data_IF_296172973576
#
_entry.id   IF_296172973576
#
_cell.length_a   1.000
_cell.length_b   1.000
_cell.length_c   1.000
_cell.angle_alpha   90.00
_cell.angle_beta   90.00
_cell.angle_gamma   90.00
#
_symmetry.space_group_name_H-M   'P 1'
#
loop_
_entity.id
_entity.type
_entity.pdbx_description
1 polymer ?
#
# COMPACT_ATOMS: atom_id res chain seq x y z
N UNK A 1 -10.35 8.48 8.79
CA UNK A 1 -10.45 7.68 9.08
C UNK A 1 -12.04 6.93 8.05
N UNK A 2 -13.22 7.48 8.60
CA UNK A 2 -14.83 7.57 7.82
C UNK A 2 -14.21 8.03 6.54
N UNK A 3 -13.98 8.95 6.18
CA UNK A 3 -13.73 9.71 4.96
C UNK A 3 -13.41 8.86 4.34
N UNK A 4 -12.05 7.72 4.09
CA UNK A 4 -11.31 7.10 3.70
C UNK A 4 -12.10 5.72 3.24
N UNK A 5 -12.69 5.32 4.24
CA UNK A 5 -13.46 4.17 4.26
C UNK A 5 -14.52 4.59 3.22
N UNK A 6 -15.12 5.49 3.12
CA UNK A 6 -16.19 6.32 2.28
C UNK A 6 -15.92 5.98 0.76
N UNK A 7 -14.81 6.70 0.42
CA UNK A 7 -13.88 6.71 -0.43
C UNK A 7 -13.74 5.68 -1.37
N UNK A 8 -13.25 4.58 -0.48
CA UNK A 8 -12.59 3.45 -0.93
C UNK A 8 -13.72 2.37 -1.14
N UNK A 9 -15.03 2.32 -0.42
CA UNK A 9 -16.39 2.09 -0.61
C UNK A 9 -16.65 2.14 -2.08
N UNK A 10 -16.59 3.88 -2.40
CA UNK A 10 -17.63 4.34 -3.39
C UNK A 10 -16.50 3.91 -4.98
N UNK A 11 -15.01 4.02 -4.64
CA UNK A 11 -14.61 3.36 -5.58
C UNK A 11 -14.10 1.74 -5.85
N UNK A 12 -14.65 1.34 -5.28
CA UNK A 12 -14.93 -0.24 -5.36
C UNK A 12 -16.59 -0.45 -5.64
N UNK A 13 -17.36 0.94 -5.64
CA UNK A 13 -18.43 0.38 -6.07
C UNK A 13 -18.69 0.49 -7.64
N UNK A 14 -17.92 1.71 -8.32
CA UNK A 14 -17.28 1.86 -9.31
C UNK A 14 -16.94 1.09 -10.54
N UNK A 15 -15.30 0.58 -9.50
CA UNK A 15 -15.03 -0.25 -9.97
C UNK A 15 -15.34 -1.67 -10.15
N UNK A 16 -16.71 -2.58 -9.71
CA UNK A 16 -17.40 -3.46 -9.06
C UNK A 16 -18.14 -3.27 -10.74
N UNK A 17 -19.02 -2.42 -11.02
CA UNK A 17 -19.91 -1.88 -11.78
C UNK A 17 -19.81 -1.84 -13.23
N UNK A 18 -18.28 -1.48 -13.32
CA UNK A 18 -17.35 -1.78 -14.54
C UNK A 18 -16.90 -3.36 -14.83
N UNK A 19 -16.28 -3.65 -13.57
CA UNK A 19 -16.15 -5.03 -13.94
C UNK A 19 -17.05 -5.86 -13.80
N UNK A 20 -18.77 -5.55 -13.57
CA UNK A 20 -19.81 -6.39 -14.40
C UNK A 20 -20.16 -6.69 -15.81
N UNK A 21 -19.82 -5.25 -16.54
CA UNK A 21 -19.71 -5.56 -17.61
C UNK A 21 -18.93 -6.29 -18.52
N UNK A 22 -17.40 -6.68 -17.90
CA UNK A 22 -16.48 -7.22 -18.63
C UNK A 22 -16.49 -8.89 -17.84
N UNK A 23 -17.58 -8.87 -17.17
CA UNK A 23 -18.17 -10.64 -16.67
C UNK A 23 -17.55 -10.72 -15.02
N UNK A 24 -16.78 -10.03 -15.15
CA UNK A 24 -15.30 -10.03 -13.77
C UNK A 24 -16.06 -9.95 -12.57
N UNK A 25 -16.54 -10.94 -11.86
CA UNK A 25 -17.32 -10.50 -10.86
C UNK A 25 -16.25 -10.31 -9.84
N UNK A 26 -16.71 -9.32 -7.97
CA UNK A 26 -16.13 -8.80 -7.23
C UNK A 26 -14.60 -8.12 -7.49
N UNK A 27 -14.31 -7.56 -8.87
CA UNK A 27 -13.38 -6.88 -9.08
C UNK A 27 -13.13 -5.50 -8.08
N UNK A 28 -12.40 -5.35 -7.49
CA UNK A 28 -12.28 -4.31 -6.45
C UNK A 28 -10.88 -3.40 -6.21
N UNK A 29 -10.67 -2.43 -5.91
CA UNK A 29 -9.35 -1.78 -6.04
C UNK A 29 -8.15 -2.51 -4.71
N UNK A 30 -8.75 -3.33 -3.96
CA UNK A 30 -7.42 -4.39 -3.49
C UNK A 30 -7.28 -5.34 -4.24
N UNK A 31 -8.12 -6.34 -5.08
CA UNK A 31 -7.98 -7.19 -6.08
C UNK A 31 -6.90 -6.65 -7.18
N UNK A 32 -6.90 -5.60 -7.73
CA UNK A 32 -6.02 -4.86 -8.52
C UNK A 32 -4.85 -4.24 -8.18
N UNK A 33 -4.66 -4.15 -6.98
CA UNK A 33 -3.36 -3.32 -6.42
C UNK A 33 -2.72 -4.96 -5.93
N UNK A 34 -3.43 -5.98 -5.17
CA UNK A 34 -3.08 -7.27 -5.13
C UNK A 34 -2.34 -7.92 -6.32
N UNK A 35 -2.76 -8.02 -7.60
CA UNK A 35 -2.36 -8.52 -8.39
C UNK A 35 -0.83 -7.33 -9.17
N UNK A 36 -1.27 -6.53 -8.99
CA UNK A 36 0.11 -5.13 -9.34
C UNK A 36 1.24 -5.32 -8.78
N UNK A 37 0.95 -5.61 -6.85
CA UNK A 37 2.23 -5.64 -6.27
C UNK A 37 2.48 -7.31 -5.91
N UNK A 38 1.77 -7.85 -6.06
CA UNK A 38 1.96 -9.60 -6.09
C UNK A 38 3.70 -10.01 -6.31
N UNK A 39 3.99 -9.68 -7.37
CA UNK A 39 5.25 -10.03 -8.21
C UNK A 39 6.69 -9.18 -7.04
N UNK A 40 5.57 -7.98 -6.49
CA UNK A 40 6.74 -7.24 -5.21
C UNK A 40 7.05 -8.23 -3.92
N UNK A 41 5.98 -8.57 -3.60
CA UNK A 41 5.35 -8.77 -2.39
C UNK A 41 6.16 -10.82 -2.69
N UNK A 42 6.04 -11.33 -3.45
CA UNK A 42 6.76 -12.21 -3.85
C UNK A 42 8.55 -12.40 -3.79
N UNK A 43 8.88 -11.44 -4.61
CA UNK A 43 10.75 -10.45 -4.58
C UNK A 43 11.05 -10.49 -2.84
N UNK A 44 10.28 -9.60 -2.03
CA UNK A 44 10.66 -9.38 -0.85
C UNK A 44 10.31 -10.75 0.04
N UNK A 45 10.30 -12.16 -0.60
CA UNK A 45 10.02 -13.23 0.30
C UNK A 45 9.12 -13.52 1.17
N UNK A 46 7.76 -12.76 0.14
CA UNK A 46 6.31 -13.50 0.85
C UNK A 46 6.12 -14.87 -0.13
N UNK A 47 5.50 -16.05 0.35
CA UNK A 47 5.21 -17.10 -0.24
C UNK A 47 3.90 -17.01 -1.31
N UNK A 48 4.22 -17.78 -2.42
CA UNK A 48 3.45 -17.28 -4.02
C UNK A 48 2.30 -17.38 -3.66
N UNK A 49 1.75 -18.06 -2.53
CA UNK A 49 -0.46 -18.71 -1.98
C UNK A 49 -0.19 -17.31 -1.59
N UNK A 50 0.38 -16.65 -0.67
CA UNK A 50 0.14 -15.23 -0.32
C UNK A 50 0.25 -13.70 -0.71
N UNK A 51 1.06 -13.88 -2.30
CA UNK A 51 1.49 -12.77 -2.79
C UNK A 51 0.25 -11.77 -2.98
N UNK A 52 -0.48 -12.07 -3.28
CA UNK A 52 -1.42 -11.45 -3.54
C UNK A 52 -2.58 -10.67 -2.29
N UNK A 53 -2.24 -11.20 -1.56
CA UNK A 53 -3.02 -10.60 -0.53
C UNK A 53 -2.24 -9.85 0.16
N UNK A 54 -0.93 -10.27 0.08
CA UNK A 54 0.30 -8.99 0.58
C UNK A 54 0.45 -8.16 -0.13
N UNK A 55 0.66 -8.00 -1.44
CA UNK A 55 0.81 -7.30 -2.78
C UNK A 55 -0.24 -5.95 -2.12
N UNK A 56 -1.79 -6.86 -2.16
CA UNK A 56 -2.91 -6.31 -1.56
C UNK A 56 -2.89 -4.62 -1.27
N UNK A 57 -2.02 -4.98 0.13
CA UNK A 57 -1.43 -4.18 1.54
C UNK A 57 -0.55 -3.41 0.76
N UNK A 58 0.20 -4.08 0.65
CA UNK A 58 1.58 -3.19 0.27
C UNK A 58 0.84 -1.95 -0.68
N UNK A 59 0.10 -2.34 -1.76
CA UNK A 59 -0.44 -1.54 -2.66
C UNK A 59 -1.54 -0.22 -1.63
N UNK A 60 -2.32 -0.82 -1.01
CA UNK A 60 -3.24 0.12 -0.19
C UNK A 60 -2.54 1.02 0.47
N UNK A 61 -1.15 0.60 1.12
CA UNK A 61 -0.67 1.87 2.03
C UNK A 61 0.25 2.69 0.70
N UNK A 62 0.54 2.17 -0.49
CA UNK A 62 1.09 3.05 -1.65
C UNK A 62 0.22 4.49 -1.75
N UNK A 63 -1.13 3.59 -2.15
CA UNK A 63 -2.06 4.11 -3.19
C UNK A 63 -2.71 5.15 -1.84
N UNK A 64 -3.44 4.49 -0.89
CA UNK A 64 -3.96 5.12 0.40
C UNK A 64 -3.60 5.62 1.57
N UNK A 65 -3.01 4.78 2.23
CA UNK A 65 -1.98 5.34 3.70
C UNK A 65 -1.88 3.77 4.22
N UNK A 66 -0.62 3.86 5.28
CA UNK A 66 -0.41 2.68 6.61
C UNK A 66 -1.52 2.16 7.44
N UNK A 67 -2.12 3.40 7.34
CA UNK A 67 -3.47 3.08 8.46
C UNK A 67 -4.61 2.13 7.68
N UNK A 68 -5.08 2.20 6.22
CA UNK A 68 -6.05 1.61 5.87
C UNK A 68 -5.43 0.10 5.78
N UNK A 69 -3.97 0.03 5.45
CA UNK A 69 -3.42 -1.03 5.07
C UNK A 69 -3.44 -1.65 6.39
N UNK A 70 -3.26 -1.60 7.45
CA UNK A 70 -2.69 -1.66 8.86
C UNK A 70 -4.37 -2.66 9.14
N UNK A 71 -5.56 -1.54 9.24
CA UNK A 71 -7.15 -2.15 9.48
C UNK A 71 -7.17 -3.18 8.99
N UNK A 72 -7.02 -3.32 7.18
CA UNK A 72 -7.35 -4.32 6.45
C UNK A 72 -6.19 -5.51 6.92
N UNK A 73 -5.21 -5.50 7.10
CA UNK A 73 -4.34 -6.62 7.74
C UNK A 73 -5.06 -7.10 8.74
N UNK A 74 -5.77 -6.27 9.70
CA UNK A 74 -6.01 -6.89 11.29
C UNK A 74 -7.45 -7.98 10.98
N UNK A 75 -7.83 -7.59 9.68
CA UNK A 75 -8.86 -8.52 9.22
C UNK A 75 -8.73 -9.73 9.14
N UNK A 76 -7.51 -9.77 8.37
CA UNK A 76 -6.82 -11.10 7.68
C UNK A 76 -5.83 -11.52 8.46
N UNK A 77 -5.13 -11.31 9.32
CA UNK A 77 -4.27 -11.86 10.07
C UNK A 77 -4.06 -12.96 10.40
N UNK A 78 -5.23 -13.69 10.69
CA UNK A 78 -5.07 -15.01 10.99
C UNK A 78 -5.46 -16.38 9.94
N UNK A 79 -5.34 -15.52 8.50
CA UNK A 79 -5.16 -16.02 7.35
C UNK A 79 -3.84 -16.67 6.93
N UNK A 80 -2.70 -15.49 7.71
CA UNK A 80 -1.91 -15.15 6.85
C UNK A 80 -0.48 -16.27 7.88
N UNK A 81 1.03 -16.64 7.02
CA UNK A 81 1.45 -17.14 7.61
C UNK A 81 2.54 -16.31 8.70
N UNK A 82 3.00 -16.54 10.08
CA UNK A 82 3.65 -16.05 10.76
C UNK A 82 4.54 -14.97 10.10
N UNK A 83 5.64 -15.77 8.76
CA UNK A 83 6.47 -14.74 7.88
C UNK A 83 6.05 -13.61 7.38
N UNK A 84 5.02 -13.72 6.32
CA UNK A 84 4.16 -13.03 5.76
C UNK A 84 3.40 -11.65 6.96
N UNK A 85 2.90 -12.32 7.84
CA UNK A 85 2.38 -10.97 8.91
C UNK A 85 3.70 -9.96 9.00
N UNK A 86 5.08 -11.06 9.35
CA UNK A 86 6.33 -10.06 9.77
C UNK A 86 6.40 -9.35 8.82
N UNK A 87 6.74 -9.65 7.16
CA UNK A 87 7.41 -9.11 5.70
C UNK A 87 6.18 -8.27 5.59
N UNK A 88 4.81 -8.31 5.71
CA UNK A 88 3.82 -7.22 5.20
C UNK A 88 3.40 -6.13 6.39
N UNK A 89 3.98 -6.65 7.88
CA UNK A 89 3.98 -5.45 9.06
C UNK A 89 5.24 -4.39 8.75
N UNK A 90 6.22 -5.14 8.37
CA UNK A 90 7.45 -3.91 8.48
C UNK A 90 7.30 -3.34 6.71
N UNK A 91 6.71 -4.04 5.60
CA UNK A 91 6.71 -3.31 4.37
C UNK A 91 5.50 -1.78 4.42
N UNK A 92 4.27 -2.01 5.40
CA UNK A 92 3.69 -1.27 5.90
C UNK A 92 3.81 0.31 7.04
N UNK A 93 5.29 0.31 7.66
CA UNK A 93 5.98 0.69 8.70
C UNK A 93 6.25 2.22 7.88
N UNK A 94 5.79 3.05 7.74
CA UNK A 94 6.08 4.53 7.21
C UNK A 94 5.48 4.88 5.70
N UNK A 95 5.76 6.28 6.05
CA UNK A 95 4.77 6.85 5.60
C UNK A 95 5.08 7.72 3.98
N UNK A 96 5.38 6.72 3.44
CA UNK A 96 5.84 6.71 1.70
C UNK A 96 4.91 6.03 1.10
N UNK A 97 3.38 7.43 1.38
CA UNK A 97 2.06 7.03 0.11
C UNK A 97 1.87 8.35 -0.32
N UNK A 98 1.09 8.59 -1.56
CA UNK A 98 0.60 9.59 -2.03
C UNK A 98 0.24 10.74 -1.62
N UNK A 99 -0.55 10.04 -0.62
CA UNK A 99 -0.91 11.23 0.27
C UNK A 99 -0.55 12.24 0.77
N UNK A 100 0.69 11.63 1.58
CA UNK A 100 1.95 12.25 2.22
C UNK A 100 2.09 13.21 1.36
N UNK A 101 2.35 13.13 -0.43
CA UNK A 101 2.74 14.16 -0.98
C UNK A 101 1.61 15.82 -0.59
N UNK A 102 0.67 15.30 -0.57
CA UNK A 102 -0.51 16.65 -0.73
C UNK A 102 -0.37 17.03 1.00
N UNK A 103 -0.22 16.06 1.67
CA UNK A 103 0.10 17.16 3.03
C UNK A 103 1.21 17.57 3.19
N UNK A 104 2.42 16.86 2.27
CA UNK A 104 3.70 18.19 2.71
C UNK A 104 3.87 19.50 1.88
N UNK A 105 2.32 19.44 0.73
CA UNK A 105 1.97 20.42 0.03
C UNK A 105 1.72 21.47 0.37
N UNK A 106 0.66 21.00 1.21
CA UNK A 106 -0.24 22.10 2.43
C UNK A 106 0.54 21.92 3.30
N UNK A 107 1.18 21.64 4.23
CA UNK A 107 2.00 22.39 5.60
C UNK A 107 3.39 22.76 4.90
N UNK A 108 4.30 22.22 4.58
CA UNK A 108 5.71 22.79 3.99
C UNK A 108 5.39 24.15 3.18
N UNK A 109 4.15 23.72 1.91
CA UNK A 109 4.15 25.17 1.16
C UNK A 109 3.27 26.24 1.49
N UNK A 110 2.53 25.80 2.60
CA UNK A 110 2.26 26.92 3.34
C UNK A 110 3.22 28.05 4.09
N UNK A 111 4.24 27.04 4.22
CA UNK A 111 5.77 27.82 5.04
C UNK A 111 6.50 28.68 4.34
N UNK A 112 6.45 28.12 2.92
CA UNK A 112 7.30 28.29 1.62
C UNK A 112 6.74 28.04 0.57
N UNK A 113 5.57 29.41 0.48
CA UNK A 113 5.34 29.45 -1.23
C UNK A 113 5.62 29.36 -2.59
N UNK A 114 7.09 29.33 -2.75
CA UNK A 114 7.80 29.82 -3.46
C UNK A 114 8.30 28.17 -3.78
N UNK A 115 8.25 27.41 -3.34
CA UNK A 115 8.88 26.44 -2.94
C UNK A 115 7.96 25.00 -3.31
N UNK A 116 6.68 25.16 -3.23
CA UNK A 116 5.66 24.20 -3.56
C UNK A 116 6.15 23.30 -4.80
N UNK A 117 6.56 23.52 -5.82
CA UNK A 117 6.98 22.93 -7.36
C UNK A 117 8.09 21.97 -6.96
N UNK A 118 9.18 22.33 -6.04
CA UNK A 118 9.98 21.68 -5.71
C UNK A 118 9.49 20.58 -4.56
N UNK A 119 8.88 20.65 -4.15
CA UNK A 119 8.46 19.93 -3.05
C UNK A 119 7.27 18.54 -3.77
N UNK A 120 6.27 18.94 -4.78
CA UNK A 120 5.90 18.30 -5.42
C UNK A 120 6.76 17.29 -6.23
N UNK A 121 7.74 17.85 -6.78
CA UNK A 121 8.52 17.28 -7.65
C UNK A 121 9.80 16.47 -6.81
N UNK A 122 9.90 16.85 -5.62
CA UNK A 122 10.66 15.68 -4.90
C UNK A 122 9.61 14.37 -3.67
N UNK A 123 8.63 15.05 -3.90
CA UNK A 123 7.74 14.33 -3.28
C UNK A 123 7.53 12.69 -3.74
N UNK A 124 7.50 12.68 -5.24
CA UNK A 124 7.58 11.19 -5.79
C UNK A 124 8.89 10.80 -6.10
N UNK A 125 10.02 11.25 -5.67
CA UNK A 125 11.30 10.56 -5.63
C UNK A 125 11.32 9.97 -3.99
N UNK A 126 10.88 10.70 -3.46
CA UNK A 126 10.95 10.62 -1.69
C UNK A 126 9.98 9.12 -1.44
N UNK A 127 8.77 9.15 -1.73
CA UNK A 127 8.05 8.11 -1.78
C UNK A 127 8.65 6.79 -2.25
N UNK A 128 9.36 7.03 -3.66
CA UNK A 128 10.03 5.69 -4.28
C UNK A 128 10.89 5.22 -3.22
N UNK A 129 11.97 6.44 -2.33
CA UNK A 129 12.78 5.85 -1.80
C UNK A 129 12.87 5.23 -0.57
N UNK A 130 11.59 6.03 0.15
CA UNK A 130 10.98 5.65 1.25
C UNK A 130 9.87 3.82 1.44
N UNK A 131 9.52 3.79 0.09
CA UNK A 131 8.93 2.86 -0.12
C UNK A 131 9.91 1.41 -0.30
N UNK A 132 10.78 1.98 -1.07
CA UNK A 132 12.21 0.67 -1.27
C UNK A 132 13.08 0.39 0.17
N UNK A 133 13.07 1.50 1.26
CA UNK A 133 13.24 1.22 2.47
C UNK A 133 12.52 0.78 3.25
N UNK A 134 11.34 0.75 3.36
CA UNK A 134 10.48 -0.50 3.56
C UNK A 134 10.35 -1.76 3.38
N UNK A 135 10.60 -1.73 2.15
CA UNK A 135 10.42 -3.24 1.31
C UNK A 135 11.96 -4.12 1.52
N UNK A 136 13.10 -3.43 1.71
CA UNK A 136 14.48 -3.63 2.23
C UNK A 136 14.48 -4.26 3.54
N UNK A 137 13.35 -3.58 4.62
CA UNK A 137 13.41 -3.58 6.16
C UNK A 137 12.27 -4.89 6.25
N UNK A 138 11.66 -5.13 5.23
CA UNK A 138 10.38 -6.58 5.03
C UNK A 138 11.45 -7.50 4.54
N UNK A 139 11.77 -7.64 3.76
CA UNK A 139 12.83 -8.96 3.22
C UNK A 139 14.13 -9.18 4.62
N UNK A 140 14.44 -8.14 5.28
CA UNK A 140 15.59 -8.85 6.09
C UNK A 140 14.95 -9.18 7.33
N UNK A 141 13.34 -8.50 7.53
CA UNK A 141 12.32 -9.48 8.68
C UNK A 141 12.42 -10.54 7.85
N UNK A 142 11.86 -10.81 6.75
CA UNK A 142 11.50 -12.29 6.58
C UNK A 142 12.95 -13.25 6.29
N UNK A 143 13.43 -12.46 6.26
CA UNK A 143 14.64 -13.43 6.11
C UNK A 143 14.98 -14.37 7.28
N UNK A 144 15.36 -13.06 8.57
CA UNK A 144 15.30 -13.58 9.52
C UNK A 144 14.73 -14.69 10.12
N UNK A 145 13.19 -14.67 9.96
CA UNK A 145 12.23 -15.95 10.09
C UNK A 145 12.29 -17.05 9.35
N UNK A 146 13.54 -17.07 8.59
CA UNK A 146 13.17 -18.25 7.43
C UNK A 146 14.61 -19.39 8.34
N UNK A 147 15.45 -18.64 8.99
CA UNK A 147 16.73 -19.46 10.14
C UNK A 147 16.38 -20.09 11.30
#
# INVERSE_FOLDING_TARGET
LLAFVALIALVNGLIGFVGSWFGIANLSLQSILGYIFAPVAAIIGVPWGEAVTAGSLIGQKIVLNEFVAFSSLSEIMSTLSPKTIAIVTFSLCGFANISSIAILIGGIGGMAPSRKHDIARLGWKAIIAGTLANLLSATIAGFLLTI
#
